data_IF_875340523118
#
_entry.id   IF_875340523118
#
_cell.length_a   1.000
_cell.length_b   1.000
_cell.length_c   1.000
_cell.angle_alpha   90.00
_cell.angle_beta   90.00
_cell.angle_gamma   90.00
#
_symmetry.space_group_name_H-M   'P 1'
#
loop_
_entity.id
_entity.type
_entity.pdbx_description
1 polymer ?
#
# COMPACT_ATOMS: atom_id res chain seq x y z
N UNK A 1 -24.25 24.84 0.17
CA UNK A 1 -22.62 25.53 -0.12
C UNK A 1 -21.79 25.50 0.61
N UNK A 2 -22.34 26.42 1.51
CA UNK A 2 -21.29 27.12 3.16
C UNK A 2 -20.90 25.56 4.13
N UNK A 3 -22.66 24.56 4.15
CA UNK A 3 -22.29 23.66 4.75
C UNK A 3 -21.20 22.85 4.42
N UNK A 4 -21.31 22.41 3.53
CA UNK A 4 -20.39 21.53 2.42
C UNK A 4 -18.88 22.20 2.00
N UNK A 5 -18.94 23.09 1.67
CA UNK A 5 -17.18 23.47 2.28
C UNK A 5 -16.76 23.12 3.65
N UNK A 6 -17.02 23.58 4.60
CA UNK A 6 -17.12 23.39 5.93
C UNK A 6 -16.80 22.05 6.29
N UNK A 7 -17.69 21.74 6.11
CA UNK A 7 -17.37 19.77 6.62
C UNK A 7 -15.96 19.35 5.82
N UNK A 8 -15.83 19.76 4.43
CA UNK A 8 -15.07 19.46 3.52
C UNK A 8 -13.34 20.03 3.92
N UNK A 9 -13.09 21.31 4.92
CA UNK A 9 -12.02 22.04 5.60
C UNK A 9 -11.70 21.58 7.05
N UNK A 10 -12.97 21.16 7.44
CA UNK A 10 -13.04 20.62 8.89
C UNK A 10 -12.71 18.83 8.26
N UNK A 11 -12.96 17.82 8.03
CA UNK A 11 -12.08 16.67 6.95
C UNK A 11 -10.61 17.12 6.72
N UNK A 12 -10.33 18.07 6.20
CA UNK A 12 -8.94 18.38 5.71
C UNK A 12 -8.30 18.27 6.48
N UNK A 13 -8.73 19.24 8.33
CA UNK A 13 -8.28 19.14 9.31
C UNK A 13 -8.12 17.82 10.06
N UNK A 14 -8.78 16.96 9.94
CA UNK A 14 -9.01 15.94 10.00
C UNK A 14 -9.69 16.22 11.56
N UNK A 15 -10.77 16.88 11.62
CA UNK A 15 -11.76 17.11 13.37
C UNK A 15 -13.07 16.46 13.44
N UNK A 16 -13.45 15.11 13.23
CA UNK A 16 -14.17 14.31 12.93
C UNK A 16 -15.84 15.08 14.31
N UNK A 17 -15.08 15.19 15.13
CA UNK A 17 -16.15 15.66 16.45
C UNK A 17 -17.32 16.61 15.60
N UNK A 18 -16.51 17.66 15.32
CA UNK A 18 -17.05 19.13 14.92
C UNK A 18 -17.62 18.90 13.22
N UNK A 19 -16.63 18.03 12.56
CA UNK A 19 -17.61 17.89 11.27
C UNK A 19 -19.18 17.14 11.75
N UNK A 20 -18.96 16.30 12.57
CA UNK A 20 -20.42 15.90 12.87
C UNK A 20 -21.38 16.84 13.55
N UNK A 21 -20.76 17.55 13.86
CA UNK A 21 -21.61 18.89 14.82
C UNK A 21 -22.30 19.80 13.76
N UNK A 22 -21.44 20.21 12.46
CA UNK A 22 -21.99 20.98 11.47
C UNK A 22 -22.85 20.37 10.86
N UNK A 23 -22.43 18.61 10.50
CA UNK A 23 -23.93 17.87 10.06
C UNK A 23 -24.95 18.03 10.52
N UNK A 24 -24.96 17.54 11.79
CA UNK A 24 -26.28 17.44 12.57
C UNK A 24 -26.58 18.82 12.18
N UNK A 25 -26.10 19.90 12.61
CA UNK A 25 -26.53 21.49 12.46
C UNK A 25 -27.26 21.37 11.27
N UNK A 26 -26.73 21.04 10.00
CA UNK A 26 -27.40 20.89 9.15
C UNK A 26 -28.30 20.28 8.68
N UNK A 27 -28.62 19.02 9.16
CA UNK A 27 -30.03 18.46 9.31
C UNK A 27 -31.41 19.26 10.35
N UNK A 28 -30.84 19.53 11.02
CA UNK A 28 -31.97 20.54 12.18
C UNK A 28 -32.34 21.55 11.60
N UNK A 29 -31.39 22.53 10.76
CA UNK A 29 -31.69 23.78 10.40
C UNK A 29 -33.03 23.66 8.87
N UNK A 30 -32.93 22.46 8.52
CA UNK A 30 -33.95 22.48 7.21
C UNK A 30 -33.72 23.05 6.05
N UNK A 31 -33.42 23.99 6.54
CA UNK A 31 -33.17 25.41 5.16
C UNK A 31 -32.41 24.96 4.17
N UNK A 32 -31.28 23.97 4.09
CA UNK A 32 -30.54 23.31 3.26
C UNK A 32 -30.22 21.78 3.77
N UNK A 33 -31.48 20.56 3.13
CA UNK A 33 -31.10 19.23 3.82
C UNK A 33 -29.32 19.03 2.70
N UNK A 34 -28.84 17.88 3.99
CA UNK A 34 -27.33 17.51 3.01
C UNK A 34 -27.64 16.58 1.38
N UNK A 35 -26.63 17.29 0.54
CA UNK A 35 -27.28 16.79 -0.58
C UNK A 35 -25.78 15.77 -0.70
N UNK A 36 -25.58 14.86 -1.74
CA UNK A 36 -24.20 13.58 -1.89
C UNK A 36 -23.07 13.97 -1.69
N UNK A 37 -22.96 15.30 -2.06
CA UNK A 37 -21.50 16.32 -1.49
C UNK A 37 -21.36 16.29 -0.04
N UNK A 38 -22.10 16.48 0.69
CA UNK A 38 -22.03 16.64 2.43
C UNK A 38 -22.13 15.23 3.14
N UNK A 39 -22.74 14.21 2.64
CA UNK A 39 -22.36 13.37 2.62
C UNK A 39 -20.87 12.53 2.56
N UNK A 40 -20.49 12.49 1.30
CA UNK A 40 -19.54 12.33 1.00
C UNK A 40 -17.98 12.91 2.03
N UNK A 41 -18.42 14.00 2.29
CA UNK A 41 -17.03 15.40 3.20
C UNK A 41 -17.33 14.67 4.36
N UNK A 42 -18.72 13.88 5.31
CA UNK A 42 -18.72 13.68 6.72
C UNK A 42 -18.45 12.03 6.22
N UNK A 43 -18.50 11.44 5.27
CA UNK A 43 -18.55 9.78 5.19
C UNK A 43 -16.65 9.88 5.40
N UNK A 44 -15.72 10.54 4.17
CA UNK A 44 -14.77 10.31 4.47
C UNK A 44 -14.17 10.96 5.37
N UNK A 45 -14.31 12.11 6.29
CA UNK A 45 -14.17 12.39 7.41
C UNK A 45 -14.19 11.30 8.33
N UNK A 46 -15.18 10.57 8.95
CA UNK A 46 -15.86 9.53 9.94
C UNK A 46 -14.80 8.32 9.34
N UNK A 47 -14.38 7.68 8.74
CA UNK A 47 -13.53 6.75 7.94
C UNK A 47 -12.27 7.17 8.00
N UNK A 48 -11.39 8.05 8.17
CA UNK A 48 -10.64 8.48 7.93
C UNK A 48 -10.35 8.67 9.87
N UNK A 49 -11.01 8.61 10.53
CA UNK A 49 -10.91 9.01 12.20
C UNK A 49 -11.72 7.79 12.36
N UNK A 50 -11.56 5.97 11.68
CA UNK A 50 -12.38 5.29 12.24
C UNK A 50 -13.33 5.32 13.15
N UNK A 51 -14.69 5.74 12.68
CA UNK A 51 -15.55 6.19 13.58
C UNK A 51 -16.61 5.60 12.71
N UNK A 52 -16.58 4.06 13.00
CA UNK A 52 -17.61 2.99 12.35
C UNK A 52 -19.29 3.63 12.71
N UNK A 53 -19.31 3.83 14.26
CA UNK A 53 -20.88 3.83 14.64
C UNK A 53 -21.51 5.13 13.87
N UNK A 54 -20.90 6.32 13.85
CA UNK A 54 -20.91 7.52 13.46
C UNK A 54 -21.08 7.26 12.31
N UNK A 55 -20.58 6.94 11.51
CA UNK A 55 -20.62 6.11 9.77
C UNK A 55 -21.69 5.88 9.66
N UNK A 56 -22.04 4.90 10.69
CA UNK A 56 -23.46 3.89 10.29
C UNK A 56 -24.41 4.54 10.51
N UNK A 57 -24.53 5.93 11.43
CA UNK A 57 -25.60 6.74 11.58
C UNK A 57 -26.11 7.51 10.60
N UNK A 58 -24.62 8.05 10.23
CA UNK A 58 -24.82 8.69 8.88
C UNK A 58 -25.79 8.32 7.23
N UNK A 59 -25.29 6.61 7.56
CA UNK A 59 -25.92 6.13 6.11
C UNK A 59 -27.49 5.82 6.70
N UNK A 60 -27.66 5.87 7.45
CA UNK A 60 -28.98 5.34 8.37
C UNK A 60 -30.05 6.87 8.11
N UNK A 61 -29.24 8.05 8.33
CA UNK A 61 -29.64 9.27 7.59
C UNK A 61 -29.94 9.84 6.67
N UNK A 62 -29.08 9.20 5.74
CA UNK A 62 -29.24 8.75 4.15
C UNK A 62 -30.17 8.38 3.77
N UNK A 63 -30.47 7.81 4.44
CA UNK A 63 -31.44 6.55 3.61
C UNK A 63 -33.08 6.68 4.61
N UNK A 64 -33.01 7.39 5.54
CA UNK A 64 -34.23 7.61 6.62
C UNK A 64 -34.68 8.97 5.72
N UNK A 65 -36.02 9.10 5.55
CA UNK A 65 -36.89 10.61 5.91
C UNK A 65 -36.36 11.32 7.41
N UNK A 66 -36.32 12.68 7.17
CA UNK A 66 -36.19 13.41 8.70
C UNK A 66 -37.04 13.63 9.27
N UNK A 67 -36.28 12.89 10.80
CA UNK A 67 -37.27 13.12 11.72
C UNK A 67 -37.48 14.06 12.52
N UNK A 68 -38.38 14.78 12.39
CA UNK A 68 -38.76 15.92 13.54
C UNK A 68 -40.67 15.45 13.94
N UNK A 69 -40.62 15.71 15.09
CA UNK A 69 -41.95 16.16 15.73
C UNK A 69 -42.88 17.37 15.19
N UNK A 70 -42.63 18.15 14.79
CA UNK A 70 -43.50 19.46 14.42
C UNK A 70 -43.47 19.66 13.45
N UNK A 71 -43.89 19.19 12.19
CA UNK A 71 -43.80 20.01 10.56
C UNK A 71 -44.62 20.83 10.41
N UNK A 72 -44.49 21.70 10.17
CA UNK A 72 -45.00 23.34 9.41
C UNK A 72 -44.40 23.62 8.04
N UNK A 73 -44.59 22.28 7.51
CA UNK A 73 -44.30 22.78 5.94
C UNK A 73 -43.72 21.88 5.60
N UNK A 74 -43.50 21.23 3.68
CA UNK A 74 -42.65 20.56 3.10
C UNK A 74 -41.37 20.78 3.47
N UNK A 75 -40.46 20.19 3.64
CA UNK A 75 -39.01 20.15 3.86
C UNK A 75 -38.74 20.55 2.24
N UNK A 76 -38.20 21.54 2.17
CA UNK A 76 -37.66 21.65 0.68
C UNK A 76 -36.06 21.00 1.16
N UNK A 77 -36.02 20.00 -0.39
CA UNK A 77 -34.88 19.47 -0.57
C UNK A 77 -33.63 18.31 0.19
N UNK A 78 -35.17 17.48 0.30
CA UNK A 78 -34.86 16.13 0.84
C UNK A 78 -34.96 15.33 -0.60
N UNK A 79 -33.69 14.68 -0.54
CA UNK A 79 -34.23 13.34 -1.71
C UNK A 79 -34.44 12.35 -1.46
N UNK A 80 -35.03 11.40 -1.63
CA UNK A 80 -35.53 9.98 -1.04
C UNK A 80 -34.75 9.15 -1.95
N UNK A 81 -34.49 9.30 -3.47
CA UNK A 81 -33.65 8.60 -3.90
C UNK A 81 -31.94 8.28 -3.86
N UNK A 82 -31.59 9.28 -3.12
CA UNK A 82 -30.21 9.59 -2.55
C UNK A 82 -29.51 8.48 -1.52
N UNK A 83 -28.53 7.16 -1.84
CA UNK A 83 -28.25 5.79 -1.61
C UNK A 83 -26.70 6.15 -1.27
N UNK A 84 -26.40 5.60 -0.31
CA UNK A 84 -24.79 5.18 -0.02
C UNK A 84 -24.26 4.56 -1.40
N UNK A 85 -23.37 5.40 -1.66
CA UNK A 85 -22.55 4.82 -3.35
C UNK A 85 -20.95 4.12 -2.94
N UNK A 86 -20.58 4.01 -4.16
CA UNK A 86 -19.21 3.39 -4.06
C UNK A 86 -17.94 4.26 -2.84
N UNK A 87 -18.16 5.78 -2.85
CA UNK A 87 -17.37 6.56 -1.76
C UNK A 87 -17.96 6.08 -0.18
N UNK A 88 -19.11 6.40 0.19
CA UNK A 88 -19.51 6.05 1.60
C UNK A 88 -19.25 4.64 1.73
N UNK A 89 -19.23 3.40 0.81
CA UNK A 89 -19.03 2.42 1.68
C UNK A 89 -17.21 2.43 1.74
N UNK A 90 -16.48 2.48 0.84
CA UNK A 90 -15.05 2.69 0.60
C UNK A 90 -14.57 3.40 2.50
N UNK A 91 -15.40 4.67 2.69
CA UNK A 91 -15.52 5.20 3.85
C UNK A 91 -15.61 4.46 5.14
N UNK A 92 -16.62 3.36 4.61
CA UNK A 92 -16.86 2.22 5.94
C UNK A 92 -15.54 1.62 6.21
N UNK A 93 -14.95 1.05 4.76
CA UNK A 93 -14.15 0.06 4.57
C UNK A 93 -12.80 0.61 5.73
N UNK A 94 -12.48 2.07 4.97
CA UNK A 94 -11.38 2.67 5.87
C UNK A 94 -11.67 3.03 7.57
N UNK A 95 -13.23 2.99 8.13
CA UNK A 95 -12.65 3.07 9.38
C UNK A 95 -12.86 1.50 9.47
N UNK A 96 -13.05 0.75 9.18
CA UNK A 96 -12.46 -0.78 9.48
C UNK A 96 -11.51 -1.50 9.71
N UNK A 97 -10.44 -0.67 8.36
CA UNK A 97 -8.97 -0.26 8.74
C UNK A 97 -8.58 -0.48 10.06
N UNK A 98 -9.24 0.95 10.53
CA UNK A 98 -8.81 1.66 11.83
C UNK A 98 -8.85 1.03 12.80
N UNK A 99 -10.21 0.00 12.77
CA UNK A 99 -10.84 -0.24 13.95
C UNK A 99 -10.30 -1.49 13.64
N UNK A 100 -9.64 -1.96 12.97
CA UNK A 100 -9.88 -3.90 12.96
C UNK A 100 -11.11 -4.65 12.55
N UNK A 101 -11.64 -4.02 12.26
CA UNK A 101 -12.62 -4.69 12.29
C UNK A 101 -13.25 -5.54 10.59
N UNK A 102 -12.54 -7.09 10.89
CA UNK A 102 -12.75 -7.61 9.53
C UNK A 102 -14.30 -7.95 9.21
N UNK A 103 -15.56 -7.96 10.06
CA UNK A 103 -16.53 -8.02 9.38
C UNK A 103 -17.01 -7.21 8.70
N UNK A 104 -17.20 -5.98 9.18
CA UNK A 104 -17.65 -4.27 7.79
C UNK A 104 -17.01 -4.69 6.63
N UNK A 105 -16.50 -5.60 5.75
CA UNK A 105 -15.82 -6.25 4.81
C UNK A 105 -16.62 -6.93 4.11
N UNK A 106 -17.59 -8.04 4.87
CA UNK A 106 -18.25 -8.91 4.18
C UNK A 106 -19.81 -7.94 3.98
N UNK A 107 -19.75 -7.34 4.92
CA UNK A 107 -21.17 -6.38 4.84
C UNK A 107 -20.85 -4.93 4.06
N UNK A 108 -20.09 -4.28 3.68
CA UNK A 108 -19.35 -3.71 2.33
C UNK A 108 -19.78 -4.69 0.79
N UNK A 109 -18.99 -5.48 0.82
CA UNK A 109 -19.44 -6.41 -0.61
C UNK A 109 -20.84 -7.16 -0.83
N UNK A 110 -21.62 -7.40 0.34
CA UNK A 110 -22.59 -7.61 0.11
C UNK A 110 -23.55 -6.60 -0.38
N UNK A 111 -23.21 -5.20 0.37
CA UNK A 111 -23.77 -3.89 0.00
C UNK A 111 -23.43 -3.91 -1.73
N UNK A 112 -22.81 -3.67 -2.20
CA UNK A 112 -21.98 -3.58 -3.73
C UNK A 112 -22.65 -4.32 -4.19
N UNK A 113 -22.78 -5.83 -4.01
CA UNK A 113 -23.38 -6.89 -4.52
C UNK A 113 -24.99 -6.38 -4.69
N UNK A 114 -25.97 -6.31 -3.80
CA UNK A 114 -27.52 -5.99 -3.64
C UNK A 114 -27.72 -4.81 -4.18
N UNK A 115 -26.98 -3.93 -4.55
CA UNK A 115 -26.73 -2.49 -5.06
C UNK A 115 -26.60 -2.59 -6.77
N UNK A 116 -25.99 -3.42 -7.23
CA UNK A 116 -25.33 -3.81 -8.73
C UNK A 116 -24.31 -3.21 -8.45
N UNK A 117 -23.28 -2.49 -7.26
CA UNK A 117 -22.41 -1.09 -7.92
C UNK A 117 -21.01 -2.46 -8.07
N UNK A 118 -20.33 -1.80 -8.86
CA UNK A 118 -18.82 -2.53 -9.26
C UNK A 118 -17.65 -1.96 -8.36
N UNK A 119 -17.11 -2.99 -7.89
CA UNK A 119 -16.04 -2.68 -6.72
C UNK A 119 -14.88 -1.95 -7.43
N UNK A 120 -13.99 -1.09 -7.26
CA UNK A 120 -13.18 -0.56 -8.04
C UNK A 120 -11.72 -1.27 -7.41
N UNK A 121 -10.03 -0.92 -7.65
CA UNK A 121 -9.10 -1.41 -7.37
C UNK A 121 -9.23 -0.38 -5.96
N UNK A 122 -9.35 0.25 -5.45
CA UNK A 122 -9.47 1.16 -4.38
C UNK A 122 -10.08 0.04 -3.25
N UNK A 123 -11.68 0.22 -3.73
CA UNK A 123 -12.31 -0.77 -2.88
C UNK A 123 -11.68 -2.54 -2.37
N UNK A 124 -11.35 -3.27 -3.80
CA UNK A 124 -10.45 -4.24 -3.71
C UNK A 124 -9.20 -4.05 -2.42
N UNK A 125 -8.33 -3.03 -2.99
CA UNK A 125 -7.33 -2.56 -1.86
C UNK A 125 -7.76 -2.54 -0.32
N UNK A 126 -8.45 -1.64 -0.25
CA UNK A 126 -9.13 -1.14 0.96
C UNK A 126 -9.53 -2.57 2.01
N UNK A 127 -10.55 -3.56 1.41
CA UNK A 127 -10.46 -5.03 1.69
C UNK A 127 -9.49 -5.83 2.11
N UNK A 128 -9.02 -6.11 1.38
CA UNK A 128 -7.38 -6.37 1.42
C UNK A 128 -6.86 -5.95 2.27
N UNK A 129 -6.41 -4.54 2.60
CA UNK A 129 -5.88 -3.66 3.66
C UNK A 129 -6.29 -4.11 5.66
N UNK A 130 -8.04 -4.56 5.34
CA UNK A 130 -8.48 -4.75 6.30
C UNK A 130 -8.75 -6.04 6.47
N UNK A 131 -8.15 -7.16 5.91
CA UNK A 131 -7.54 -8.10 6.21
C UNK A 131 -6.49 -8.27 6.63
N UNK A 132 -5.93 -7.17 6.27
CA UNK A 132 -3.79 -7.29 6.85
C UNK A 132 -3.89 -6.53 7.98
N UNK A 133 -4.43 -6.18 8.18
CA UNK A 133 -4.50 -5.24 9.60
C UNK A 133 -5.25 -6.40 10.79
N UNK A 134 -6.03 -6.94 10.37
CA UNK A 134 -6.54 -8.51 11.48
C UNK A 134 -5.88 -9.60 11.37
N UNK A 135 -4.81 -9.59 10.30
CA UNK A 135 -3.93 -10.85 10.50
C UNK A 135 -4.93 -12.07 9.72
N UNK A 136 -5.35 -11.86 8.80
CA UNK A 136 -5.87 -12.61 7.73
C UNK A 136 -5.35 -12.74 6.67
N UNK A 137 -3.68 -13.13 6.65
CA UNK A 137 -3.25 -13.51 5.53
C UNK A 137 -3.54 -14.11 4.46
N UNK A 138 -3.44 -15.84 5.08
CA UNK A 138 -4.59 -16.34 3.68
C UNK A 138 -5.45 -16.10 2.69
N UNK A 139 -6.79 -15.06 3.52
CA UNK A 139 -7.58 -14.27 2.83
C UNK A 139 -6.91 -13.47 1.88
N UNK A 140 -6.00 -12.30 2.60
CA UNK A 140 -4.77 -11.44 1.39
C UNK A 140 -4.81 -12.25 -0.16
N UNK A 141 -4.31 -13.04 0.04
CA UNK A 141 -3.57 -14.10 -0.92
C UNK A 141 -4.48 -14.77 -1.94
N UNK A 142 -5.82 -15.27 -1.40
CA UNK A 142 -6.87 -15.90 -2.03
C UNK A 142 -7.93 -14.58 -2.31
N UNK A 143 -7.91 -13.09 -2.38
CA UNK A 143 -8.48 -12.01 -2.46
C UNK A 143 -7.40 -11.14 -3.59
N UNK A 144 -6.26 -11.38 -3.32
CA UNK A 144 -5.54 -11.32 -4.37
C UNK A 144 -5.17 -11.79 -5.61
N UNK A 145 -5.46 -13.43 -6.05
CA UNK A 145 -5.61 -13.78 -7.01
C UNK A 145 -7.23 -13.43 -7.34
N UNK A 146 -7.93 -13.27 -6.74
CA UNK A 146 -9.14 -13.30 -7.23
C UNK A 146 -9.42 -11.75 -8.31
N UNK A 147 -8.63 -10.65 -7.76
CA UNK A 147 -8.34 -9.78 -8.24
C UNK A 147 -7.35 -10.12 -9.49
N UNK A 148 -6.38 -10.19 -9.77
CA UNK A 148 -5.62 -10.96 -10.62
C UNK A 148 -6.75 -11.76 -12.05
N UNK A 149 -7.58 -12.40 -11.57
CA UNK A 149 -8.33 -13.58 -12.33
C UNK A 149 -9.27 -12.59 -13.17
N UNK A 150 -9.82 -11.17 -12.41
CA UNK A 150 -11.08 -10.28 -12.98
C UNK A 150 -10.26 -8.82 -12.82
N UNK A 151 -9.42 -8.45 -12.86
CA UNK A 151 -8.69 -7.26 -12.98
C UNK A 151 -7.27 -6.82 -12.89
N UNK A 152 -6.42 -6.04 -13.72
CA UNK A 152 -5.15 -5.48 -13.09
C UNK A 152 -5.18 -5.07 -11.87
N UNK A 153 -4.04 -5.47 -10.74
CA UNK A 153 -4.43 -5.11 -9.25
C UNK A 153 -3.75 -3.65 -9.46
N UNK A 154 -4.01 -2.76 -8.72
CA UNK A 154 -3.33 -1.96 -8.51
C UNK A 154 -2.02 -1.42 -7.47
N UNK A 155 -1.43 -0.63 -7.58
CA UNK A 155 -0.09 0.01 -6.51
C UNK A 155 -0.62 -0.43 -4.64
N UNK A 156 -1.94 -0.44 -4.36
CA UNK A 156 -2.55 -0.25 -3.42
C UNK A 156 -2.74 -2.01 -3.08
N UNK A 157 -3.37 -3.06 -3.92
CA UNK A 157 -2.78 -4.16 -3.59
C UNK A 157 -1.55 -5.01 -3.79
N UNK A 158 -0.69 -4.62 -4.43
CA UNK A 158 0.69 -4.90 -4.17
C UNK A 158 1.32 -4.29 -2.49
N UNK A 159 0.84 -3.31 -2.69
CA UNK A 159 1.32 -2.93 -1.31
C UNK A 159 0.94 -3.55 0.15
N UNK A 160 -0.46 -4.27 -0.31
CA UNK A 160 -0.98 -4.87 0.93
C UNK A 160 -0.57 -6.54 1.10
N UNK A 161 -0.54 -7.30 -0.41
CA UNK A 161 0.50 -8.26 -0.70
C UNK A 161 1.54 -8.45 -0.09
N UNK A 162 2.40 -7.12 0.02
CA UNK A 162 3.72 -7.01 0.22
C UNK A 162 4.07 -6.93 2.09
N UNK A 163 3.14 -6.51 2.40
CA UNK A 163 2.91 -6.54 3.96
C UNK A 163 2.32 -7.64 4.57
N UNK A 164 1.36 -8.25 4.06
CA UNK A 164 1.75 -9.76 4.27
C UNK A 164 2.41 -10.74 4.62
N UNK A 165 3.18 -10.88 3.00
CA UNK A 165 4.20 -11.44 3.16
C UNK A 165 5.49 -11.25 3.89
N UNK A 166 5.73 -9.44 4.42
CA UNK A 166 6.59 -9.39 5.22
C UNK A 166 6.09 -10.02 6.47
N UNK A 167 4.83 -9.82 6.81
CA UNK A 167 4.11 -10.02 8.29
C UNK A 167 4.32 -11.50 8.36
N UNK A 168 4.09 -12.49 7.55
CA UNK A 168 4.56 -14.49 7.72
C UNK A 168 6.39 -14.39 6.88
N UNK A 169 7.38 -13.60 7.07
CA UNK A 169 8.26 -13.67 7.08
C UNK A 169 9.19 -13.84 5.86
N UNK A 170 8.08 -13.90 4.74
CA UNK A 170 8.29 -14.40 3.38
C UNK A 170 9.10 -13.39 2.41
N UNK A 171 9.90 -13.19 2.59
CA UNK A 171 10.92 -11.90 2.72
C UNK A 171 11.07 -11.93 0.79
N UNK A 172 11.69 -13.52 0.43
CA UNK A 172 12.12 -13.58 -1.09
C UNK A 172 10.44 -13.56 -1.43
N UNK A 173 9.58 -14.13 -1.58
CA UNK A 173 8.08 -13.87 -2.01
C UNK A 173 7.61 -12.06 -2.16
N UNK A 174 7.82 -11.58 -1.11
CA UNK A 174 7.73 -10.07 -0.99
C UNK A 174 8.60 -9.20 -2.20
N UNK A 175 9.71 -9.82 -2.70
CA UNK A 175 10.37 -8.77 -3.65
C UNK A 175 10.28 -9.71 -4.68
N UNK A 176 9.39 -10.84 -4.86
CA UNK A 176 9.05 -11.32 -6.05
C UNK A 176 7.95 -10.50 -6.76
N UNK A 177 6.54 -10.26 -5.41
CA UNK A 177 5.99 -9.45 -5.51
C UNK A 177 5.92 -7.77 -6.06
N UNK A 178 6.62 -7.72 -5.78
CA UNK A 178 7.29 -6.63 -6.30
C UNK A 178 7.91 -6.19 -7.48
N UNK A 179 8.61 -7.24 -7.89
CA UNK A 179 9.04 -7.50 -9.41
C UNK A 179 7.98 -7.91 -9.98
N UNK A 180 7.10 -8.36 -9.71
CA UNK A 180 5.82 -8.85 -10.85
C UNK A 180 5.01 -7.91 -10.89
N UNK A 181 4.72 -6.17 -10.12
CA UNK A 181 4.05 -5.23 -9.84
C UNK A 181 4.95 -4.41 -11.06
N UNK A 182 6.11 -3.82 -10.99
CA UNK A 182 7.03 -4.14 -12.09
C UNK A 182 7.15 -4.35 -13.85
N UNK A 183 7.07 -5.12 -13.54
CA UNK A 183 6.68 -6.44 -14.72
C UNK A 183 5.63 -5.86 -15.84
N UNK A 184 4.36 -5.69 -14.89
CA UNK A 184 3.24 -5.18 -15.09
C UNK A 184 3.14 -3.32 -15.70
N UNK A 185 4.27 -3.26 -15.43
CA UNK A 185 3.87 -1.57 -15.50
C UNK A 185 3.24 -0.70 -14.33
N UNK A 186 3.64 -1.25 -13.52
CA UNK A 186 2.23 -0.90 -12.23
C UNK A 186 3.72 -0.03 -11.78
N UNK A 187 3.18 1.20 -11.10
CA UNK A 187 4.46 2.37 -10.73
C UNK A 187 3.87 2.24 -9.12
N UNK A 188 4.73 1.19 -8.13
CA UNK A 188 5.12 1.48 -7.01
C UNK A 188 4.32 2.71 -5.69
N UNK A 189 3.65 2.37 -4.39
CA UNK A 189 3.53 3.97 -4.00
C UNK A 189 5.19 4.39 -3.27
N UNK A 190 5.84 5.11 -2.90
CA UNK A 190 6.88 5.85 -1.96
C UNK A 190 6.75 4.87 -0.92
N UNK A 191 6.05 4.65 0.19
CA UNK A 191 5.43 4.22 1.10
C UNK A 191 5.38 2.20 0.65
N UNK A 192 5.21 1.87 -0.39
CA UNK A 192 5.87 -0.02 -0.65
C UNK A 192 7.04 -0.29 -0.54
N UNK A 193 7.85 1.08 -1.44
CA UNK A 193 9.42 0.98 -1.34
C UNK A 193 10.05 0.85 -0.08
N UNK A 194 9.00 1.77 0.79
CA UNK A 194 9.83 1.48 1.95
C UNK A 194 9.29 0.51 3.14
N UNK A 195 8.38 0.07 2.79
CA UNK A 195 8.28 -0.94 3.71
C UNK A 195 8.58 -2.67 3.00
N UNK A 196 9.25 -2.38 1.33
CA UNK A 196 9.92 -3.68 1.07
C UNK A 196 11.52 -3.05 1.31
N UNK A 197 11.74 -2.33 1.57
CA UNK A 197 13.42 -1.81 2.80
C UNK A 197 13.12 -2.49 4.03
N UNK A 198 12.20 -2.20 4.86
CA UNK A 198 12.05 -2.46 6.07
C UNK A 198 12.13 -3.95 5.98
N UNK A 199 11.21 -4.55 5.10
CA UNK A 199 11.01 -6.21 5.12
C UNK A 199 12.41 -7.22 4.61
N UNK A 200 13.13 -5.81 4.03
CA UNK A 200 14.41 -6.66 3.82
C UNK A 200 15.24 -6.19 4.84
N UNK A 201 15.43 -5.47 5.70
CA UNK A 201 16.27 -5.55 6.66
C UNK A 201 15.71 -6.23 8.09
N UNK A 202 14.47 -6.37 8.03
CA UNK A 202 13.64 -7.21 9.24
C UNK A 202 14.44 -9.21 8.55
N UNK A 203 14.61 -9.72 7.76
CA UNK A 203 15.56 -10.54 7.31
C UNK A 203 16.65 -10.67 7.19
N UNK A 204 17.87 -9.47 7.87
CA UNK A 204 18.93 -9.53 7.87
C UNK A 204 19.63 -9.27 6.54
N UNK A 205 18.79 -9.00 5.61
CA UNK A 205 19.02 -8.32 3.99
C UNK A 205 19.01 -6.49 4.68
N UNK A 206 19.17 -5.87 5.46
CA UNK A 206 19.22 -4.47 5.07
C UNK A 206 20.35 -4.31 4.52
N UNK A 207 21.13 -4.23 4.30
CA UNK A 207 22.10 -4.27 2.82
C UNK A 207 21.57 -4.15 1.66
N UNK A 208 21.20 -5.20 1.16
CA UNK A 208 20.21 -4.98 -0.37
C UNK A 208 19.47 -4.70 -0.41
N UNK A 209 18.83 -3.69 0.83
CA UNK A 209 17.94 -2.62 0.70
C UNK A 209 18.11 -1.41 0.16
N UNK A 210 19.83 -0.91 0.71
CA UNK A 210 20.24 0.19 0.52
C UNK A 210 20.92 0.03 -0.79
N UNK A 211 21.51 -1.49 -1.55
CA UNK A 211 22.44 -1.20 -2.49
C UNK A 211 20.91 -1.25 -3.69
N UNK A 212 20.25 -1.95 -3.24
CA UNK A 212 19.13 -1.34 -4.97
C UNK A 212 18.39 0.26 -4.95
N UNK A 213 18.32 0.57 -3.21
CA UNK A 213 18.13 2.00 -3.28
C UNK A 213 19.34 2.74 -4.10
N UNK A 214 20.51 2.08 -4.07
CA UNK A 214 20.93 3.25 -4.69
C UNK A 214 21.48 2.86 -6.53
N UNK A 215 21.14 1.69 -6.50
CA UNK A 215 21.45 1.48 -7.99
C UNK A 215 20.46 2.16 -8.99
N UNK A 216 18.88 2.23 -8.21
CA UNK A 216 17.83 2.20 -8.83
C UNK A 216 17.58 3.76 -9.29
N UNK A 217 18.53 4.62 -8.16
CA UNK A 217 18.70 6.16 -8.12
C UNK A 217 19.95 7.08 -9.26
N UNK A 218 20.74 5.73 -9.71
CA UNK A 218 21.69 6.10 -10.70
C UNK A 218 23.03 6.36 -9.75
N UNK A 219 22.99 5.97 -8.52
CA UNK A 219 24.45 6.40 -7.32
C UNK A 219 25.36 5.06 -7.49
N UNK A 220 25.64 4.70 -8.27
CA UNK A 220 26.51 3.27 -8.54
C UNK A 220 28.11 3.55 -7.52
N UNK A 221 28.66 4.47 -7.69
CA UNK A 221 29.85 4.70 -6.98
C UNK A 221 29.53 4.34 -5.61
N UNK A 222 28.62 4.97 -4.61
CA UNK A 222 28.13 5.22 -3.50
C UNK A 222 27.75 3.64 -3.09
N UNK A 223 26.99 2.92 -4.04
CA UNK A 223 26.82 1.46 -4.03
C UNK A 223 27.72 0.20 -4.00
N UNK A 224 29.12 1.06 -4.59
CA UNK A 224 30.23 0.14 -4.59
C UNK A 224 31.05 0.55 -3.57
N UNK A 225 31.30 1.50 -2.87
CA UNK A 225 31.55 2.10 -1.74
C UNK A 225 30.85 1.18 -0.63
N UNK A 226 29.70 1.16 -0.61
CA UNK A 226 28.98 -0.25 -0.06
C UNK A 226 29.22 -1.37 0.02
N UNK A 227 29.32 -1.70 -1.21
CA UNK A 227 30.19 -3.56 -1.18
C UNK A 227 31.01 -3.41 -0.63
N UNK A 228 31.74 -2.79 -1.06
CA UNK A 228 33.32 -2.66 -0.06
C UNK A 228 33.44 -2.81 1.17
N UNK A 229 32.80 -2.13 1.80
CA UNK A 229 32.28 -1.76 3.32
C UNK A 229 31.53 -2.96 3.80
N UNK A 230 30.72 -3.72 3.32
CA UNK A 230 30.36 -4.75 3.17
C UNK A 230 31.15 -5.77 3.21
N UNK A 231 32.06 -6.10 2.61
CA UNK A 231 33.06 -7.08 2.68
C UNK A 231 34.34 -7.02 3.14
N UNK A 232 34.60 -5.60 3.81
CA UNK A 232 35.54 -5.74 4.82
C UNK A 232 35.01 -5.83 5.95
N UNK A 233 33.69 -6.24 6.23
CA UNK A 233 33.23 -6.27 7.51
C UNK A 233 32.99 -4.42 8.45
N UNK A 234 33.32 -3.45 7.64
CA UNK A 234 33.08 -1.99 7.81
C UNK A 234 31.64 -1.64 8.45
N UNK A 235 30.78 -2.54 8.03
CA UNK A 235 29.10 -2.22 8.27
C UNK A 235 29.30 -3.28 9.74
N UNK A 236 28.62 -2.46 10.82
CA UNK A 236 28.19 -3.22 11.95
C UNK A 236 26.48 -2.96 12.58
N UNK A 237 25.55 -3.92 12.43
CA UNK A 237 23.93 -3.34 12.87
C UNK A 237 23.89 -2.86 13.75
N UNK A 238 23.04 -1.56 13.82
CA UNK A 238 23.19 -0.70 14.76
C UNK A 238 21.87 -1.71 15.93
N UNK A 239 21.23 -2.63 15.51
CA UNK A 239 20.11 -3.16 15.99
C UNK A 239 20.78 -4.35 16.79
N UNK A 240 21.54 -4.81 16.43
CA UNK A 240 22.35 -6.39 17.12
C UNK A 240 23.68 -6.13 17.31
N UNK A 241 24.13 -5.66 18.20
CA UNK A 241 25.97 -5.92 18.75
C UNK A 241 26.75 -6.15 18.42
N UNK A 242 26.90 -7.40 17.17
CA UNK A 242 27.61 -8.71 17.57
C UNK A 242 27.03 -9.52 15.68
N UNK A 243 26.55 -8.61 14.73
CA UNK A 243 26.63 -9.17 13.66
C UNK A 243 27.37 -8.60 12.53
N UNK A 244 28.41 -8.67 11.92
CA UNK A 244 28.83 -8.64 10.95
C UNK A 244 28.43 -8.85 10.16
N UNK A 245 28.62 -7.81 9.22
CA UNK A 245 27.93 -7.70 7.64
C UNK A 245 28.55 -8.48 6.63
N UNK A 246 27.89 -9.81 6.42
CA UNK A 246 28.40 -10.79 5.30
C UNK A 246 27.48 -10.55 4.07
N UNK A 247 28.39 -10.20 2.82
CA UNK A 247 27.83 -10.54 1.33
C UNK A 247 27.19 -11.94 0.80
N UNK A 248 26.14 -11.77 0.62
CA UNK A 248 25.51 -13.60 0.21
C UNK A 248 25.43 -13.14 -1.38
N UNK A 249 25.06 -14.43 -1.86
CA UNK A 249 24.61 -15.17 -3.44
C UNK A 249 23.77 -13.51 -3.65
N UNK A 250 22.64 -13.23 -2.84
CA UNK A 250 21.57 -12.49 -3.91
C UNK A 250 22.52 -10.52 -3.96
N UNK A 251 23.42 -10.47 -3.02
CA UNK A 251 24.14 -9.16 -2.60
C UNK A 251 24.85 -8.87 -3.81
N UNK A 252 25.67 -10.34 -4.22
CA UNK A 252 26.53 -10.14 -5.50
C UNK A 252 25.62 -10.04 -6.42
N UNK A 253 24.73 -11.18 -6.83
CA UNK A 253 23.89 -10.97 -8.02
C UNK A 253 23.26 -9.60 -8.27
N UNK A 254 22.62 -8.36 -7.36
CA UNK A 254 22.10 -7.49 -7.53
C UNK A 254 23.13 -6.49 -7.89
N UNK A 255 24.57 -6.11 -7.13
CA UNK A 255 25.58 -5.41 -7.89
C UNK A 255 25.70 -5.90 -9.37
N UNK A 256 26.26 -7.28 -9.90
CA UNK A 256 26.66 -7.45 -10.98
C UNK A 256 25.55 -7.14 -11.92
N UNK A 257 24.11 -7.44 -11.46
CA UNK A 257 22.88 -6.73 -12.02
C UNK A 257 23.49 -5.32 -12.32
N UNK A 258 23.31 -4.33 -11.71
CA UNK A 258 24.08 -2.88 -12.02
C UNK A 258 24.99 -2.75 -12.36
N UNK A 259 26.29 -3.44 -12.44
CA UNK A 259 27.05 -3.72 -13.12
C UNK A 259 27.04 -3.90 -14.90
N UNK A 260 26.26 -4.65 -15.20
CA UNK A 260 26.04 -5.18 -16.75
C UNK A 260 24.90 -3.75 -17.17
N UNK A 261 24.12 -3.69 -16.55
CA UNK A 261 23.45 -2.30 -16.79
C UNK A 261 23.43 -1.02 -17.45
N UNK A 262 24.53 -0.75 -16.31
CA UNK A 262 25.78 0.49 -16.27
C UNK A 262 26.43 0.22 -17.45
N UNK A 263 26.89 -1.00 -17.98
CA UNK A 263 28.55 -1.35 -18.97
C UNK A 263 29.68 -0.88 -17.98
N UNK A 264 29.58 -0.86 -16.87
CA UNK A 264 30.84 -1.30 -15.80
C UNK A 264 31.79 -2.29 -15.27
N UNK A 265 32.13 -2.98 -16.82
CA UNK A 265 32.17 -4.13 -16.92
C UNK A 265 33.74 -4.55 -15.54
N UNK A 266 34.52 -3.69 -15.27
CA UNK A 266 35.82 -3.57 -14.16
C UNK A 266 34.82 -3.82 -13.05
N UNK A 267 33.95 -3.29 -12.24
CA UNK A 267 33.19 -3.50 -11.06
C UNK A 267 32.38 -4.36 -11.29
N UNK A 268 31.89 -5.33 -12.16
CA UNK A 268 31.57 -6.34 -12.63
C UNK A 268 32.39 -7.67 -12.38
N UNK A 269 33.64 -7.79 -13.03
CA UNK A 269 34.46 -8.68 -12.93
C UNK A 269 35.12 -9.04 -11.62
N UNK A 270 35.75 -7.32 -11.04
CA UNK A 270 35.62 -7.71 -9.43
C UNK A 270 34.45 -8.27 -8.33
N UNK A 271 33.12 -7.70 -8.67
CA UNK A 271 32.09 -8.35 -8.00
C UNK A 271 31.88 -10.20 -8.33
N UNK A 272 32.49 -10.20 -9.50
CA UNK A 272 32.19 -11.58 -9.55
C UNK A 272 33.04 -12.54 -9.39
N UNK A 273 34.79 -11.76 -9.08
CA UNK A 273 35.70 -12.49 -8.65
C UNK A 273 35.29 -12.61 -7.29
N UNK A 274 34.72 -11.56 -6.58
CA UNK A 274 34.80 -11.61 -4.96
C UNK A 274 33.51 -12.75 -4.59
N UNK A 275 32.53 -12.52 -5.58
CA UNK A 275 31.47 -14.10 -4.97
C UNK A 275 31.90 -15.37 -5.13
N UNK A 276 32.95 -15.61 -6.22
CA UNK A 276 33.37 -16.70 -6.43
C UNK A 276 34.22 -16.85 -4.89
N UNK A 277 35.23 -16.51 -4.48
CA UNK A 277 35.86 -16.32 -3.14
C UNK A 277 35.23 -16.32 -1.90
N UNK A 278 33.96 -15.82 -2.09
CA UNK A 278 32.97 -16.06 -1.01
C UNK A 278 32.32 -17.36 -0.86
N UNK A 279 32.91 -18.53 -2.10
CA UNK A 279 31.94 -19.68 -2.14
C UNK A 279 30.86 -19.50 -2.92
N UNK A 280 30.39 -18.88 -3.63
CA UNK A 280 29.07 -18.87 -4.20
C UNK A 280 29.33 -19.35 -5.95
N UNK A 281 28.73 -19.77 -6.22
CA UNK A 281 28.79 -20.53 -7.49
C UNK A 281 28.60 -19.73 -8.66
N UNK A 282 29.32 -19.92 -10.01
CA UNK A 282 28.87 -19.52 -11.22
C UNK A 282 27.46 -19.92 -11.65
N UNK A 283 25.83 -19.36 -11.80
CA UNK A 283 24.94 -19.57 -12.27
C UNK A 283 24.61 -19.34 -13.48
N UNK A 284 24.61 -20.51 -14.70
CA UNK A 284 24.74 -20.34 -16.36
C UNK A 284 23.55 -19.55 -16.50
N UNK A 285 22.03 -19.98 -15.68
CA UNK A 285 21.23 -19.12 -16.35
C UNK A 285 20.80 -17.89 -16.22
N UNK A 286 21.44 -17.21 -14.95
CA UNK A 286 21.97 -15.85 -14.33
C UNK A 286 23.22 -15.30 -15.10
N UNK A 287 24.31 -15.61 -15.18
CA UNK A 287 25.47 -14.93 -15.46
C UNK A 287 26.42 -15.04 -17.32
N UNK A 288 25.78 -16.15 -17.12
CA UNK A 288 26.10 -16.37 -19.02
C UNK A 288 26.10 -15.39 -19.82
N UNK A 289 25.29 -14.36 -19.90
CA UNK A 289 24.54 -13.46 -20.86
C UNK A 289 25.62 -12.38 -20.31
N UNK A 290 25.76 -12.18 -19.04
CA UNK A 290 26.31 -10.92 -18.36
C UNK A 290 28.31 -11.07 -18.37
N UNK A 291 28.59 -12.37 -18.39
CA UNK A 291 29.76 -12.74 -18.77
C UNK A 291 30.26 -12.75 -20.40
N UNK A 292 29.51 -12.94 -21.26
CA UNK A 292 29.58 -13.31 -22.75
C UNK A 292 29.80 -11.05 -22.93
N UNK A 293 28.61 -10.46 -22.30
CA UNK A 293 28.90 -8.99 -22.65
C UNK A 293 30.06 -8.41 -21.80
N UNK A 294 30.60 -8.99 -20.89
CA UNK A 294 31.64 -8.27 -20.13
C UNK A 294 32.99 -8.97 -21.79
N UNK A 295 32.90 -10.10 -21.72
CA UNK A 295 34.18 -10.70 -22.10
C UNK A 295 34.00 -9.99 -23.86
N UNK A 296 32.66 -9.61 -24.61
CA UNK A 296 32.78 -8.95 -25.48
C UNK A 296 33.39 -7.15 -25.49
N UNK A 297 33.34 -6.81 -24.63
CA UNK A 297 33.89 -5.27 -23.85
C UNK A 297 35.67 -5.41 -23.23
N UNK A 298 36.31 -6.89 -23.54
CA UNK A 298 37.46 -7.04 -22.98
C UNK A 298 37.63 -7.31 -21.83
N UNK A 299 36.84 -7.81 -21.09
CA UNK A 299 37.10 -8.54 -19.56
C UNK A 299 37.33 -9.71 -19.45
#
# INVERSE_FOLDING_TARGET
YIYTTVLDVLGKAKRPFEALNVFYTMLDQLSSYPDIAAYHCIAVTLGQAGLVKELFDVIDCMRSPPKKKFMVGPVQNWDPRLEPDLIVYNAVLNACVQQKQWEGTFWVLQQLKEKNIRPTNTTYGLVMEVMLVCGKYNLVYEFFDRVKQKSIPGALNYKVLVNALWREGKIDEAVMAVKDMENRGIVGSASLYYDLARCLCSGGRCKEALLQSYVDHGKFEDAKDLLENILNGRIRSKADLGQQAVADKFTFNTFLDACAEAKMWNDFEYAFREMLSNGYHFDERRHLRMVLDAYRSGK
#
